data_IF_823352088348
#
_entry.id   IF_823352088348
#
_cell.length_a   1.000
_cell.length_b   1.000
_cell.length_c   1.000
_cell.angle_alpha   90.00
_cell.angle_beta   90.00
_cell.angle_gamma   90.00
#
_symmetry.space_group_name_H-M   'P 1'
#
loop_
_entity.id
_entity.type
_entity.pdbx_description
1 polymer ?
#
# COMPACT_ATOMS: atom_id res chain seq x y z
N UNK A 1 31.71 -11.40 -30.47
CA UNK A 1 30.86 -11.64 -29.52
C UNK A 1 30.42 -10.62 -28.67
N UNK A 2 30.84 -9.27 -28.62
CA UNK A 2 30.29 -7.69 -28.08
C UNK A 2 28.77 -7.58 -28.60
N UNK A 3 28.94 -7.33 -29.92
CA UNK A 3 27.80 -7.00 -31.07
C UNK A 3 26.46 -8.27 -30.69
N UNK A 4 26.75 -9.29 -30.81
CA UNK A 4 25.80 -10.54 -30.83
C UNK A 4 25.04 -10.30 -29.35
N UNK A 5 26.15 -10.33 -28.24
CA UNK A 5 25.82 -10.41 -26.82
C UNK A 5 24.61 -8.92 -26.83
N UNK A 6 24.66 -7.78 -27.09
CA UNK A 6 23.89 -6.25 -27.31
C UNK A 6 22.56 -6.19 -27.92
N UNK A 7 22.75 -7.55 -28.90
CA UNK A 7 21.53 -7.50 -29.89
C UNK A 7 20.74 -8.68 -29.07
N UNK A 8 21.30 -9.57 -28.43
CA UNK A 8 20.73 -10.41 -27.13
C UNK A 8 20.06 -9.90 -26.39
N UNK A 9 20.66 -8.84 -25.37
CA UNK A 9 20.12 -7.84 -24.41
C UNK A 9 19.15 -6.87 -25.17
N UNK A 10 19.31 -6.14 -26.01
CA UNK A 10 18.65 -5.13 -26.55
C UNK A 10 16.79 -5.97 -26.84
N UNK A 11 16.55 -6.90 -27.54
CA UNK A 11 15.63 -8.10 -27.47
C UNK A 11 14.51 -8.58 -26.30
N UNK A 12 15.52 -8.98 -25.54
CA UNK A 12 15.20 -9.79 -23.89
C UNK A 12 14.64 -8.11 -23.40
N UNK A 13 15.58 -6.86 -22.94
CA UNK A 13 15.30 -6.15 -22.60
C UNK A 13 13.83 -5.25 -23.47
N UNK A 14 13.81 -4.94 -24.77
CA UNK A 14 12.37 -4.42 -25.15
C UNK A 14 11.15 -5.46 -24.79
N UNK A 15 11.14 -6.44 -24.80
CA UNK A 15 10.23 -7.68 -24.38
C UNK A 15 9.85 -7.48 -23.00
N UNK A 16 11.09 -7.29 -22.51
CA UNK A 16 11.04 -6.95 -20.60
C UNK A 16 10.25 -5.58 -20.31
N UNK A 17 10.55 -4.95 -20.79
CA UNK A 17 9.43 -3.55 -20.77
C UNK A 17 8.74 -3.58 -20.72
N UNK A 18 7.82 -4.08 -22.23
CA UNK A 18 6.50 -4.14 -22.46
C UNK A 18 5.45 -5.31 -20.97
N UNK A 19 6.92 -6.17 -21.01
CA UNK A 19 6.02 -7.13 -20.35
C UNK A 19 5.99 -6.15 -18.63
N UNK A 20 6.77 -5.70 -18.30
CA UNK A 20 6.68 -4.63 -16.82
C UNK A 20 5.04 -3.95 -17.10
N UNK A 21 5.67 -3.07 -18.30
CA UNK A 21 4.44 -2.22 -18.07
C UNK A 21 2.88 -2.97 -18.58
N UNK A 22 2.84 -4.07 -18.94
CA UNK A 22 1.59 -5.08 -19.08
C UNK A 22 1.15 -5.24 -17.77
N UNK A 23 1.76 -5.70 -16.96
CA UNK A 23 1.55 -6.34 -15.92
C UNK A 23 0.90 -5.27 -14.68
N UNK A 24 2.07 -3.87 -14.78
CA UNK A 24 1.86 -2.90 -13.47
C UNK A 24 0.34 -2.46 -13.91
N UNK A 25 0.23 -2.16 -15.72
CA UNK A 25 -1.41 -2.00 -15.91
C UNK A 25 -2.27 -3.11 -15.15
N UNK A 26 -2.25 -4.17 -15.44
CA UNK A 26 -3.17 -5.60 -14.93
C UNK A 26 -3.89 -4.95 -13.61
N UNK A 27 -2.24 -4.82 -12.64
CA UNK A 27 -2.14 -4.92 -10.94
C UNK A 27 -2.84 -3.36 -11.05
N UNK A 28 -2.67 -2.34 -11.40
CA UNK A 28 -3.60 -1.04 -11.45
C UNK A 28 -4.71 -1.07 -12.01
N UNK A 29 -5.31 -2.12 -12.79
CA UNK A 29 -6.63 -1.88 -13.23
C UNK A 29 -7.56 -2.58 -11.48
N UNK A 30 -6.93 -3.41 -10.99
CA UNK A 30 -7.43 -4.24 -9.58
C UNK A 30 -7.57 -2.61 -8.89
N UNK A 31 -6.72 -2.09 -8.42
CA UNK A 31 -6.44 -0.62 -8.00
C UNK A 31 -7.84 0.57 -8.38
N UNK A 32 -8.02 0.38 -9.63
CA UNK A 32 -8.66 1.57 -9.97
C UNK A 32 -9.73 1.68 -9.53
N UNK A 33 -10.65 0.91 -9.26
CA UNK A 33 -11.84 1.18 -8.28
C UNK A 33 -12.15 1.95 -7.50
N UNK A 34 -10.81 1.70 -6.68
CA UNK A 34 -10.62 2.43 -5.08
C UNK A 34 -10.08 4.09 -5.89
N UNK A 35 -9.36 3.69 -6.84
CA UNK A 35 -9.31 5.33 -7.00
C UNK A 35 -10.19 6.21 -8.05
N UNK A 36 -11.25 5.46 -8.38
CA UNK A 36 -12.18 6.27 -8.83
C UNK A 36 -12.97 6.59 -7.78
N UNK A 37 -13.36 5.71 -7.01
CA UNK A 37 -14.23 6.01 -5.20
C UNK A 37 -13.69 7.21 -4.78
N UNK A 38 -12.14 7.39 -4.45
CA UNK A 38 -11.38 8.68 -4.20
C UNK A 38 -11.98 9.70 -4.75
N UNK A 39 -11.66 9.83 -5.79
CA UNK A 39 -12.29 10.97 -7.06
C UNK A 39 -13.65 11.44 -6.88
N UNK A 40 -14.32 10.01 -6.99
CA UNK A 40 -16.29 10.60 -6.88
C UNK A 40 -16.55 11.00 -5.77
N UNK A 41 -16.01 10.12 -4.69
CA UNK A 41 -16.97 10.84 -3.24
C UNK A 41 -16.07 11.73 -2.69
N UNK A 42 -15.25 11.30 -2.91
CA UNK A 42 -14.18 12.90 -2.28
C UNK A 42 -13.53 13.90 -3.02
N UNK A 43 -13.66 14.23 -3.98
CA UNK A 43 -13.68 15.21 -4.64
C UNK A 43 -12.34 15.35 -4.27
N UNK A 44 -11.54 14.68 -4.84
CA UNK A 44 -10.23 14.47 -4.28
C UNK A 44 -9.41 15.47 -5.61
N UNK A 45 -8.44 16.10 -5.52
CA UNK A 45 -7.81 17.20 -6.88
C UNK A 45 -7.26 16.15 -7.37
N UNK A 46 -6.91 15.95 -9.19
CA UNK A 46 -6.61 15.55 -9.45
C UNK A 46 -5.42 15.33 -9.64
N UNK A 47 -4.14 16.10 -9.32
CA UNK A 47 -3.10 16.00 -8.74
C UNK A 47 -2.72 14.81 -7.79
N UNK A 48 -3.55 15.21 -6.72
CA UNK A 48 -3.13 14.03 -5.57
C UNK A 48 -3.59 12.87 -6.09
N UNK A 49 -4.60 12.63 -7.01
CA UNK A 49 -4.56 11.02 -7.72
C UNK A 49 -3.77 10.58 -8.09
N UNK A 50 -3.08 11.74 -9.12
CA UNK A 50 -1.71 11.00 -10.04
C UNK A 50 -0.35 11.10 -8.97
N UNK A 51 -0.58 11.34 -8.07
CA UNK A 51 0.44 11.53 -6.98
C UNK A 51 0.31 10.08 -6.09
N UNK A 52 -1.08 9.43 -5.48
CA UNK A 52 -0.99 8.11 -5.06
C UNK A 52 -0.95 7.42 -6.40
N UNK A 53 -1.12 7.27 -7.45
CA UNK A 53 -0.69 6.60 -8.62
C UNK A 53 1.28 6.29 -8.61
N UNK A 54 1.51 7.39 -8.32
CA UNK A 54 3.46 7.96 -8.97
C UNK A 54 4.05 7.13 -7.29
N UNK A 55 3.16 7.30 -6.53
CA UNK A 55 3.67 6.28 -4.79
C UNK A 55 3.20 4.78 -4.94
N UNK A 56 2.43 4.48 -5.84
CA UNK A 56 1.96 2.93 -5.47
C UNK A 56 3.29 2.21 -6.58
N UNK A 57 3.13 2.83 -7.33
CA UNK A 57 4.06 2.20 -8.96
C UNK A 57 5.60 1.33 -8.28
N UNK A 58 6.59 1.85 -7.36
CA UNK A 58 7.32 0.92 -6.61
C UNK A 58 7.13 -0.32 -5.80
N UNK A 59 6.04 -0.22 -5.26
CA UNK A 59 5.86 -1.27 -4.54
C UNK A 59 4.87 -2.42 -5.79
N UNK A 60 4.40 -1.80 -6.49
CA UNK A 60 4.18 -2.81 -7.58
C UNK A 60 5.26 -3.11 -8.60
N UNK A 61 6.09 -2.39 -8.75
CA UNK A 61 7.16 -3.21 -9.50
C UNK A 61 8.17 -4.22 -8.43
N UNK A 62 7.95 -4.27 -7.62
CA UNK A 62 8.37 -5.32 -6.79
C UNK A 62 8.12 -6.61 -6.97
N UNK A 63 6.92 -6.63 -7.64
CA UNK A 63 6.67 -7.93 -8.01
C UNK A 63 6.55 -8.07 -9.55
N UNK A 64 6.34 -6.75 -10.31
CA UNK A 64 6.25 -6.82 -11.89
C UNK A 64 7.98 -6.87 -12.53
N UNK A 65 8.31 -6.63 -12.01
CA UNK A 65 9.98 -6.48 -12.53
C UNK A 65 10.53 -8.38 -12.76
N UNK A 66 10.16 -9.04 -12.09
CA UNK A 66 10.80 -10.43 -12.08
C UNK A 66 9.62 -11.41 -13.17
N UNK A 67 8.52 -11.02 -12.97
CA UNK A 67 7.26 -11.14 -14.32
C UNK A 67 7.81 -10.49 -16.03
N UNK A 68 8.71 -9.52 -15.51
CA UNK A 68 8.75 -8.54 -16.61
C UNK A 68 9.75 -9.35 -17.44
N UNK A 69 11.14 -9.59 -16.54
CA UNK A 69 12.10 -10.57 -17.10
C UNK A 69 12.00 -11.75 -17.49
N UNK A 70 11.05 -12.42 -17.12
CA UNK A 70 10.43 -13.89 -18.11
C UNK A 70 9.57 -13.34 -18.91
N UNK A 71 9.00 -12.45 -19.35
CA UNK A 71 8.57 -12.32 -20.46
C UNK A 71 9.76 -11.96 -21.16
N UNK A 72 10.38 -11.44 -21.16
CA UNK A 72 11.56 -10.86 -22.05
C UNK A 72 12.57 -11.96 -22.27
N UNK A 73 12.62 -12.92 -21.40
CA UNK A 73 13.45 -13.62 -21.99
C UNK A 73 12.74 -15.11 -23.01
N UNK A 74 11.46 -15.37 -21.87
CA UNK A 74 10.70 -16.31 -23.14
C UNK A 74 10.77 -15.85 -24.20
N UNK A 75 10.01 -14.70 -24.48
CA UNK A 75 9.52 -14.27 -25.45
C UNK A 75 10.37 -13.93 -26.56
N UNK A 76 11.86 -13.30 -26.02
CA UNK A 76 12.66 -12.99 -26.61
C UNK A 76 13.48 -13.73 -27.81
N UNK A 77 13.51 -15.19 -26.59
CA UNK A 77 14.39 -16.17 -27.05
C UNK A 77 14.06 -17.56 -27.96
N UNK A 78 12.05 -17.13 -27.84
CA UNK A 78 10.92 -17.67 -28.48
C UNK A 78 11.30 -17.03 -29.77
N UNK A 79 10.84 -15.84 -30.12
CA UNK A 79 11.08 -15.01 -31.01
C UNK A 79 12.68 -15.11 -32.08
N UNK A 80 13.68 -15.60 -31.15
CA UNK A 80 14.75 -15.65 -32.58
C UNK A 80 14.84 -16.94 -32.90
N UNK A 81 14.27 -17.97 -31.88
CA UNK A 81 14.41 -19.47 -32.50
C UNK A 81 12.83 -19.61 -33.17
N UNK A 82 12.29 -18.79 -33.05
CA UNK A 82 11.44 -19.07 -34.37
C UNK A 82 11.80 -18.25 -35.50
N UNK A 83 12.61 -17.65 -35.73
CA UNK A 83 13.23 -16.48 -36.88
C UNK A 83 14.41 -17.47 -37.35
N UNK A 84 14.85 -18.36 -36.69
CA UNK A 84 15.81 -19.54 -37.43
C UNK A 84 17.51 -18.75 -36.74
N UNK A 85 16.99 -17.62 -35.78
CA UNK A 85 18.51 -16.59 -35.72
C UNK A 85 18.97 -17.32 -34.57
N UNK A 86 18.83 -18.52 -33.52
CA UNK A 86 19.11 -19.26 -32.82
C UNK A 86 20.03 -20.13 -33.32
N UNK A 87 19.33 -20.88 -34.65
CA UNK A 87 20.06 -21.89 -35.59
C UNK A 87 21.33 -21.35 -36.09
N UNK A 88 21.17 -20.36 -36.76
CA UNK A 88 22.01 -19.56 -37.50
C UNK A 88 23.39 -18.65 -36.56
N UNK A 89 22.98 -19.07 -35.48
CA UNK A 89 23.81 -18.43 -34.58
C UNK A 89 24.79 -19.76 -34.20
N UNK A 90 24.06 -20.90 -33.70
CA UNK A 90 24.66 -22.50 -33.70
C UNK A 90 25.46 -22.82 -34.75
N UNK A 91 25.19 -22.45 -36.44
CA UNK A 91 25.72 -23.00 -37.30
C UNK A 91 27.21 -22.38 -37.51
N UNK A 92 27.25 -21.13 -36.75
CA UNK A 92 28.59 -20.66 -37.11
C UNK A 92 29.40 -20.62 -35.45
N UNK A 93 29.22 -21.91 -35.18
CA UNK A 93 29.56 -22.82 -34.44
C UNK A 93 30.06 -21.76 -32.59
N UNK A 94 28.85 -20.70 -32.32
CA UNK A 94 28.89 -20.30 -31.04
C UNK A 94 27.85 -21.24 -30.46
N UNK A 95 28.55 -21.61 -29.55
CA UNK A 95 27.55 -22.37 -28.28
C UNK A 95 26.36 -21.44 -27.43
N UNK A 96 25.56 -22.38 -26.65
CA UNK A 96 24.46 -21.78 -25.75
C UNK A 96 25.16 -20.73 -24.70
N UNK A 97 25.90 -21.15 -24.77
CA UNK A 97 27.13 -20.16 -23.48
C UNK A 97 26.60 -19.06 -23.73
N UNK A 98 26.89 -18.82 -24.99
CA UNK A 98 26.61 -16.81 -25.26
C UNK A 98 24.99 -16.62 -24.93
N UNK A 99 23.84 -17.38 -25.04
CA UNK A 99 22.65 -16.75 -24.54
C UNK A 99 22.64 -17.03 -23.30
N UNK A 100 23.36 -17.91 -22.58
CA UNK A 100 23.39 -18.04 -20.56
C UNK A 100 24.34 -16.43 -20.46
N UNK A 101 25.36 -16.44 -20.96
CA UNK A 101 26.08 -14.94 -20.47
C UNK A 101 25.07 -13.89 -21.18
N UNK A 102 24.67 -13.72 -21.96
CA UNK A 102 23.79 -12.28 -22.20
C UNK A 102 22.29 -12.47 -21.19
N UNK A 103 21.91 -13.94 -21.24
CA UNK A 103 20.23 -13.73 -20.40
C UNK A 103 21.12 -13.44 -18.86
N UNK A 104 22.17 -13.73 -18.01
CA UNK A 104 22.52 -14.00 -16.80
C UNK A 104 23.02 -12.58 -16.69
N UNK A 105 23.87 -12.00 -17.71
CA UNK A 105 24.02 -10.34 -17.68
C UNK A 105 22.35 -9.37 -16.93
N UNK A 106 21.39 -9.63 -18.04
CA UNK A 106 20.35 -9.02 -18.04
C UNK A 106 19.64 -9.38 -16.84
N UNK A 107 19.44 -10.72 -16.61
CA UNK A 107 19.04 -11.36 -15.47
C UNK A 107 19.90 -10.49 -13.38
N UNK A 108 21.05 -10.27 -13.86
CA UNK A 108 21.69 -9.50 -12.76
C UNK A 108 21.61 -8.16 -12.72
N UNK A 109 21.41 -7.24 -14.00
CA UNK A 109 21.03 -6.12 -13.80
C UNK A 109 19.56 -6.01 -13.49
N UNK A 110 18.41 -6.98 -13.59
CA UNK A 110 17.31 -6.82 -13.50
C UNK A 110 17.12 -6.95 -11.86
N UNK A 111 17.97 -8.15 -11.51
CA UNK A 111 18.13 -8.13 -10.26
C UNK A 111 18.32 -7.16 -8.96
N UNK A 112 19.47 -6.50 -9.34
CA UNK A 112 20.32 -5.08 -8.93
C UNK A 112 19.09 -4.15 -8.66
N UNK A 113 18.60 -3.98 -9.73
CA UNK A 113 17.27 -3.18 -10.31
C UNK A 113 16.10 -3.25 -9.19
N UNK A 114 15.99 -4.63 -9.26
CA UNK A 114 14.85 -5.13 -7.93
C UNK A 114 14.88 -4.81 -6.59
N UNK A 115 16.27 -4.86 -6.20
CA UNK A 115 17.33 -4.94 -5.15
C UNK A 115 16.81 -3.10 -4.62
N UNK A 116 17.04 -2.31 -5.86
CA UNK A 116 16.99 -1.20 -5.68
C UNK A 116 15.68 -0.54 -4.91
N UNK A 117 14.89 -1.00 -5.87
CA UNK A 117 13.33 -0.61 -5.93
C UNK A 117 12.38 -1.02 -4.21
N UNK A 118 13.17 -2.12 -4.25
CA UNK A 118 12.44 -3.43 -2.91
C UNK A 118 13.33 -2.53 -1.58
N UNK A 119 14.06 -2.06 -1.45
CA UNK A 119 15.33 -2.32 -0.30
C UNK A 119 14.60 -0.31 -0.01
N UNK A 120 15.04 0.18 -1.02
CA UNK A 120 14.86 1.94 -0.93
C UNK A 120 13.56 2.75 -1.03
N UNK A 121 13.28 2.80 -2.84
CA UNK A 121 11.87 3.03 -3.55
C UNK A 121 10.81 2.97 -2.61
N UNK A 122 10.47 1.39 -2.68
CA UNK A 122 8.96 0.67 -1.76
C UNK A 122 8.93 1.60 -0.27
N UNK A 123 9.90 1.45 0.75
CA UNK A 123 9.79 2.06 1.99
C UNK A 123 9.27 3.23 1.58
N UNK A 124 9.86 4.14 0.46
CA UNK A 124 10.09 6.01 1.11
C UNK A 124 8.72 6.07 0.09
N UNK A 125 8.40 5.56 -0.83
CA UNK A 125 7.07 5.57 -1.29
C UNK A 125 5.84 5.71 -0.98
N UNK A 126 5.92 4.10 0.20
CA UNK A 126 4.81 3.56 1.00
C UNK A 126 4.39 4.85 2.53
N UNK A 127 6.31 5.58 2.62
CA UNK A 127 5.40 6.41 3.74
C UNK A 127 5.54 8.18 3.27
N UNK A 128 5.13 8.25 1.89
CA UNK A 128 4.64 9.41 1.15
C UNK A 128 3.58 8.92 0.64
N UNK A 129 2.91 8.13 0.93
CA UNK A 129 1.58 7.42 -0.13
C UNK A 129 0.68 7.73 1.64
N UNK A 130 1.37 7.05 2.60
CA UNK A 130 0.69 7.38 3.87
C UNK A 130 0.57 8.69 4.26
N UNK A 131 1.80 9.99 4.05
CA UNK A 131 1.64 10.88 4.52
C UNK A 131 0.46 12.03 3.53
N UNK A 132 0.18 11.39 2.03
CA UNK A 132 -0.81 12.28 1.35
C UNK A 132 -2.38 11.74 1.71
N UNK A 133 -2.22 10.15 1.89
CA UNK A 133 -3.58 9.99 2.45
C UNK A 133 -4.09 10.90 3.84
N UNK A 134 -3.12 10.90 4.83
CA UNK A 134 -3.60 11.48 6.02
C UNK A 134 -3.79 13.09 6.14
N UNK A 135 -3.04 13.68 4.39
CA UNK A 135 -3.81 14.84 4.09
C UNK A 135 -4.88 14.79 3.56
N UNK A 136 -5.49 14.27 2.87
CA UNK A 136 -6.74 14.25 2.18
C UNK A 136 -7.55 13.96 3.05
N UNK A 137 -7.23 12.60 4.03
CA UNK A 137 -8.61 12.43 5.54
C UNK A 137 -8.22 14.13 5.82
N UNK A 138 -7.60 14.09 6.13
CA UNK A 138 -7.41 15.65 7.35
C UNK A 138 -8.15 16.93 6.36
N UNK A 139 -8.36 17.03 4.91
CA UNK A 139 -8.71 18.01 4.05
C UNK A 139 -10.40 18.07 4.02
N UNK A 140 -10.69 16.54 4.28
CA UNK A 140 -11.90 15.96 3.81
C UNK A 140 -12.63 16.48 5.39
N UNK A 141 -11.85 15.76 5.98
CA UNK A 141 -12.74 15.85 7.54
C UNK A 141 -13.38 16.68 8.02
N UNK A 142 -13.27 18.57 7.72
CA UNK A 142 -14.41 19.41 6.82
C UNK A 142 -15.48 19.41 6.20
N UNK A 143 -15.21 18.42 5.47
CA UNK A 143 -16.25 18.74 4.06
C UNK A 143 -17.59 17.43 4.10
N UNK A 144 -16.99 15.78 4.70
CA UNK A 144 -17.77 14.98 4.35
C UNK A 144 -18.84 14.55 5.39
N UNK A 145 -19.44 15.11 6.76
CA UNK A 145 -20.37 15.07 7.23
C UNK A 145 -21.77 14.45 6.13
N UNK A 146 -22.31 13.55 6.21
CA UNK A 146 -23.60 13.33 5.25
C UNK A 146 -24.61 13.40 6.13
N UNK A 147 -25.46 14.51 6.06
CA UNK A 147 -26.71 15.00 7.00
C UNK A 147 -27.39 13.26 7.10
N UNK A 148 -27.97 12.82 8.41
CA UNK A 148 -28.85 12.10 9.02
C UNK A 148 -28.18 10.87 8.67
N UNK A 149 -26.43 10.75 9.28
CA UNK A 149 -26.25 9.71 9.52
C UNK A 149 -25.38 9.70 10.80
N UNK A 150 -24.76 8.85 11.11
CA UNK A 150 -24.45 8.62 12.29
C UNK A 150 -22.71 8.23 12.04
N UNK A 151 -21.85 8.80 12.71
CA UNK A 151 -20.64 8.75 12.36
C UNK A 151 -19.94 8.64 13.38
N UNK A 152 -19.14 7.40 13.24
CA UNK A 152 -18.18 6.67 14.66
C UNK A 152 -16.76 6.77 14.09
N UNK A 153 -16.57 7.36 13.43
CA UNK A 153 -15.32 7.80 12.78
C UNK A 153 -14.15 8.28 13.79
N UNK A 154 -15.05 9.58 14.75
CA UNK A 154 -14.08 10.02 16.05
C UNK A 154 -13.78 8.93 17.02
N UNK A 155 -12.60 8.61 17.77
CA UNK A 155 -12.30 7.99 18.59
C UNK A 155 -13.13 7.99 19.96
N UNK A 156 -14.51 7.23 19.90
CA UNK A 156 -14.87 7.44 21.26
C UNK A 156 -16.37 8.84 21.38
N UNK A 157 -16.55 9.28 20.34
CA UNK A 157 -17.30 10.13 19.84
C UNK A 157 -18.14 9.45 18.50
N UNK A 158 -19.56 9.79 18.70
CA UNK A 158 -20.60 9.34 18.04
C UNK A 158 -21.62 11.23 17.77
N UNK A 159 -21.04 10.86 16.01
CA UNK A 159 -21.81 13.03 15.35
C UNK A 159 -23.11 12.18 14.75
N UNK A 160 -23.92 13.11 14.88
CA UNK A 160 -24.83 12.80 14.45
C UNK A 160 -25.44 14.56 13.77
N UNK A 161 -25.78 14.67 12.50
CA UNK A 161 -25.91 16.08 11.71
C UNK A 161 -27.13 15.88 10.82
N UNK A 162 -28.10 16.89 11.31
CA UNK A 162 -29.55 16.70 10.38
C UNK A 162 -29.83 17.37 9.60
N UNK A 163 -28.90 18.25 9.46
CA UNK A 163 -28.35 18.88 7.87
C UNK A 163 -27.47 19.59 8.00
N UNK A 164 -26.57 19.33 6.75
CA UNK A 164 -25.37 20.32 5.82
C UNK A 164 -25.68 20.68 5.15
N UNK A 165 -25.25 22.13 5.20
CA UNK A 165 -24.86 23.24 3.93
C UNK A 165 -23.75 23.49 3.62
N UNK A 166 -23.17 23.39 2.56
CA UNK A 166 -22.00 23.40 2.02
C UNK A 166 -21.89 25.13 1.91
N UNK A 167 -20.58 25.58 2.63
CA UNK A 167 -20.29 27.01 2.65
C UNK A 167 -18.82 26.97 1.86
N UNK A 168 -18.47 28.41 1.42
CA UNK A 168 -17.23 28.29 0.77
C UNK A 168 -16.16 28.07 1.99
N UNK A 169 -15.38 26.31 1.75
CA UNK A 169 -14.94 25.92 3.04
C UNK A 169 -14.93 25.22 4.23
N UNK A 170 -16.30 25.57 4.70
CA UNK A 170 -16.78 25.49 5.72
C UNK A 170 -17.78 24.65 5.92
N UNK A 171 -18.12 23.11 6.31
CA UNK A 171 -19.90 22.85 6.25
C UNK A 171 -20.20 23.59 7.62
N UNK A 172 -21.47 23.99 7.21
CA UNK A 172 -22.63 24.81 8.59
C UNK A 172 -23.53 23.58 8.75
N UNK A 173 -23.42 23.26 9.81
CA UNK A 173 -24.20 21.88 10.30
C UNK A 173 -25.54 22.63 11.11
N UNK A 174 -26.90 22.15 10.73
CA UNK A 174 -27.75 22.31 11.72
C UNK A 174 -28.58 21.13 12.45
N UNK A 175 -28.83 21.12 13.41
CA UNK A 175 -29.25 19.68 14.51
C UNK A 175 -28.31 19.34 14.81
N UNK A 176 -27.33 19.42 15.76
CA UNK A 176 -25.94 18.64 15.90
C UNK A 176 -26.64 18.14 17.00
N UNK A 177 -26.19 16.47 17.04
CA UNK A 177 -26.20 15.48 18.43
C UNK A 177 -24.55 15.04 18.26
N UNK A 178 -24.19 15.16 19.98
CA UNK A 178 -22.76 14.47 19.74
C UNK A 178 -23.04 13.82 20.77
N UNK A 179 -21.90 12.42 20.88
CA UNK A 179 -22.13 11.40 22.18
C UNK A 179 -20.62 11.34 22.54
N UNK A 180 -19.92 11.88 23.35
CA UNK A 180 -18.93 11.27 24.32
C UNK A 180 -18.80 10.42 25.25
N UNK A 181 -17.96 9.04 24.78
CA UNK A 181 -18.16 8.13 25.50
C UNK A 181 -16.86 7.42 25.91
N UNK A 182 -15.82 8.63 25.94
CA UNK A 182 -14.47 8.48 26.08
C UNK A 182 -14.83 7.85 27.44
N UNK A 183 -15.36 8.45 28.21
CA UNK A 183 -15.64 8.16 30.03
C UNK A 183 -16.72 7.32 30.10
N UNK A 184 -16.92 5.60 30.07
CA UNK A 184 -17.86 5.25 30.54
C UNK A 184 -19.04 5.20 31.36
N UNK A 185 -17.95 5.81 32.37
CA UNK A 185 -18.83 6.40 34.15
C UNK A 185 -19.25 7.64 34.02
N UNK A 186 -19.15 8.97 32.88
CA UNK A 186 -19.63 9.55 32.64
C UNK A 186 -19.90 9.81 31.32
N UNK A 187 -20.75 9.14 30.59
CA UNK A 187 -21.23 10.13 29.04
C UNK A 187 -21.88 11.15 29.22
N UNK A 188 -21.16 12.15 28.11
CA UNK A 188 -21.68 13.43 27.35
C UNK A 188 -22.52 13.24 26.30
N UNK A 189 -23.70 13.92 26.44
CA UNK A 189 -24.71 14.44 25.14
C UNK A 189 -24.67 15.47 24.82
N UNK A 190 -24.31 16.00 23.87
CA UNK A 190 -24.00 17.69 23.38
C UNK A 190 -25.60 17.70 22.48
N UNK A 191 -26.46 18.28 22.42
CA UNK A 191 -27.39 18.61 21.11
C UNK A 191 -27.06 20.32 20.69
N UNK A 192 -27.02 20.81 20.12
CA UNK A 192 -26.81 21.45 19.38
C UNK A 192 -27.80 22.70 18.25
N UNK A 193 -28.35 23.73 18.21
CA UNK A 193 -28.79 24.10 17.32
C UNK A 193 -27.94 24.11 15.89
N UNK A 194 -26.84 24.80 16.18
CA UNK A 194 -25.69 25.02 14.62
C UNK A 194 -24.41 24.77 14.93
N UNK A 195 -23.87 24.13 14.44
CA UNK A 195 -22.14 23.62 14.46
C UNK A 195 -21.51 23.85 13.26
N UNK A 196 -20.24 24.07 13.36
CA UNK A 196 -19.21 23.77 12.04
C UNK A 196 -18.26 23.23 12.48
N UNK A 197 -17.41 21.97 11.97
CA UNK A 197 -15.51 21.72 12.08
C UNK A 197 -15.02 22.45 11.59
N UNK A 198 -13.94 23.25 12.51
CA UNK A 198 -13.14 24.24 12.77
C UNK A 198 -11.81 23.10 12.58
N UNK A 199 -10.93 23.44 11.35
CA UNK A 199 -9.54 22.85 11.17
C UNK A 199 -8.26 24.37 11.80
N UNK A 200 -7.55 24.35 12.99
CA UNK A 200 -7.18 25.32 13.19
C UNK A 200 -5.67 25.03 12.74
N UNK A 201 -4.75 23.62 12.51
CA UNK A 201 -3.86 23.11 12.33
C UNK A 201 -4.18 21.77 11.30
N UNK A 202 -3.22 21.39 10.07
CA UNK A 202 -3.90 19.74 9.97
C UNK A 202 -4.26 18.83 11.03
N UNK A 203 -3.64 18.71 12.62
CA UNK A 203 -4.11 17.62 12.82
C UNK A 203 -4.62 18.26 14.88
N UNK A 204 -5.91 19.40 14.51
CA UNK A 204 -6.21 19.89 15.61
C UNK A 204 -7.47 19.89 14.89
N UNK A 205 -8.94 19.48 15.18
CA UNK A 205 -9.80 19.46 14.54
C UNK A 205 -10.90 19.84 16.06
N UNK A 206 -11.62 21.29 15.55
CA UNK A 206 -12.58 21.62 16.89
C UNK A 206 -14.02 21.15 16.64
N UNK A 207 -14.74 21.00 16.95
CA UNK A 207 -16.37 21.25 16.80
C UNK A 207 -17.20 22.71 17.59
N UNK A 208 -17.09 23.08 16.51
CA UNK A 208 -17.58 24.72 16.97
C UNK A 208 -19.61 24.54 16.62
N UNK A 209 -19.97 24.60 18.27
CA UNK A 209 -21.09 24.17 18.60
C UNK A 209 -22.03 25.64 19.07
N UNK A 210 -23.06 25.95 18.13
CA UNK A 210 -23.95 27.44 18.85
C UNK A 210 -25.57 26.85 19.12
N UNK A 211 -25.40 26.97 20.23
CA UNK A 211 -27.19 27.10 20.62
C UNK A 211 -27.35 25.82 21.14
N UNK A 212 -27.05 25.64 22.24
CA UNK A 212 -27.32 24.01 22.63
C UNK A 212 -27.19 23.62 24.02
N UNK A 213 -27.06 22.52 24.31
CA UNK A 213 -27.44 21.95 25.57
C UNK A 213 -26.67 20.82 26.02
N UNK A 214 -25.43 20.35 27.03
CA UNK A 214 -24.71 19.61 27.16
C UNK A 214 -25.44 18.92 28.25
N UNK A 215 -25.87 17.90 28.55
CA UNK A 215 -26.19 16.69 29.38
C UNK A 215 -25.23 15.43 29.76
N UNK A 216 -24.65 15.67 31.13
CA UNK A 216 -23.67 14.50 32.14
C UNK A 216 -24.26 13.97 33.09
N UNK A 217 -24.02 12.86 32.33
CA UNK A 217 -24.18 11.40 33.91
C UNK A 217 -23.43 12.01 35.12
N UNK A 218 -23.88 12.25 36.30
CA UNK A 218 -23.17 11.85 37.46
C UNK A 218 -22.91 10.79 38.04
N UNK A 219 -21.68 10.58 38.19
CA UNK A 219 -21.28 9.22 38.63
C UNK A 219 -21.22 8.67 39.97
N UNK A 220 -21.95 9.38 40.69
CA UNK A 220 -22.00 9.22 42.26
C UNK A 220 -23.75 9.03 42.09
N UNK A 221 -24.28 9.54 41.59
CA UNK A 221 -25.74 9.37 42.31
C UNK A 221 -26.72 8.80 41.22
N UNK A 222 -26.82 7.79 41.00
CA UNK A 222 -28.13 7.20 40.14
C UNK A 222 -29.34 8.00 39.98
N UNK A 223 -29.72 8.16 38.82
CA UNK A 223 -30.74 9.17 37.62
C UNK A 223 -30.74 10.96 38.24
N UNK A 224 -29.70 11.64 38.05
CA UNK A 224 -28.82 12.59 38.60
C UNK A 224 -28.04 13.07 37.27
N UNK A 225 -28.63 13.51 36.05
CA UNK A 225 -28.18 13.93 35.17
C UNK A 225 -27.39 16.04 35.31
N UNK A 226 -26.43 16.43 35.34
CA UNK A 226 -26.01 17.59 34.88
C UNK A 226 -26.81 18.42 33.27
N UNK A 227 -27.85 18.91 33.22
CA UNK A 227 -27.67 19.99 32.22
C UNK A 227 -27.18 21.27 31.93
N UNK A 228 -26.09 21.62 30.96
CA UNK A 228 -25.93 23.22 30.83
C UNK A 228 -26.08 23.32 29.52
N UNK A 229 -26.76 24.45 29.58
CA UNK A 229 -26.80 25.34 28.17
C UNK A 229 -25.64 26.47 28.04
N UNK A 230 -25.35 26.52 27.11
CA UNK A 230 -24.51 27.27 26.48
C UNK A 230 -24.62 27.95 24.85
N UNK A 231 -24.19 29.11 24.52
CA UNK A 231 -24.68 29.81 23.77
C UNK A 231 -23.83 29.58 22.56
N UNK A 232 -22.26 28.94 23.08
CA UNK A 232 -21.19 28.78 22.24
C UNK A 232 -20.06 27.55 23.07
N UNK A 233 -19.89 26.64 22.50
CA UNK A 233 -18.70 25.59 23.15
C UNK A 233 -17.96 25.50 21.77
N UNK A 234 -16.02 24.95 22.51
CA UNK A 234 -15.49 24.17 21.57
C UNK A 234 -15.10 22.74 22.05
N UNK A 235 -15.15 21.80 21.39
CA UNK A 235 -15.16 20.13 21.78
C UNK A 235 -13.64 20.17 21.42
N UNK A 236 -12.75 19.99 21.53
CA UNK A 236 -11.31 19.36 20.82
C UNK A 236 -11.45 17.71 20.70
N UNK A 237 -10.77 17.67 19.29
CA UNK A 237 -11.14 16.30 18.53
C UNK A 237 -9.79 15.82 19.19
N UNK A 238 -9.32 15.05 19.57
CA UNK A 238 -8.01 14.29 18.96
C UNK A 238 -8.25 13.14 18.19
N UNK A 239 -8.09 14.12 16.79
CA UNK A 239 -7.61 12.57 15.52
C UNK A 239 -6.50 12.09 16.01
N UNK A 240 -6.56 10.47 15.94
CA UNK A 240 -5.21 9.95 16.50
C UNK A 240 -4.41 10.51 15.09
N UNK A 241 -3.24 11.90 15.47
CA UNK A 241 -2.30 11.80 14.72
C UNK A 241 -1.21 10.68 15.03
N UNK A 242 -0.68 10.35 13.19
CA UNK A 242 -0.27 9.33 13.43
C UNK A 242 1.25 9.76 13.34
N UNK A 243 1.41 11.39 13.23
CA UNK A 243 2.50 11.84 13.60
C UNK A 243 3.45 11.33 15.01
N UNK A 244 2.48 11.20 15.96
CA UNK A 244 3.40 10.82 17.04
C UNK A 244 3.26 9.33 17.44
N UNK A 245 3.00 8.16 16.34
CA UNK A 245 2.83 6.95 16.45
C UNK A 245 4.70 6.44 16.73
N UNK A 246 4.63 5.46 17.45
CA UNK A 246 6.32 5.38 17.39
C UNK A 246 6.28 4.56 16.87
N UNK A 247 8.06 5.12 16.41
CA UNK A 247 8.36 4.68 14.37
C UNK A 247 8.26 2.80 14.70
N UNK A 248 8.11 2.21 15.56
CA UNK A 248 7.54 1.07 15.87
C UNK A 248 5.88 0.23 16.10
N UNK A 249 5.48 1.45 15.65
CA UNK A 249 3.92 1.22 15.08
C UNK A 249 3.69 1.60 13.74
N UNK A 250 4.50 1.90 12.88
CA UNK A 250 4.38 2.17 11.66
C UNK A 250 4.25 1.02 10.38
N UNK A 251 3.02 0.75 9.64
CA UNK A 251 2.82 -0.15 8.78
C UNK A 251 4.49 -0.97 8.47
N UNK A 252 4.37 -2.01 8.42
CA UNK A 252 5.39 -2.95 8.22
C UNK A 252 5.94 -2.52 6.63
N UNK A 253 5.16 -2.23 5.79
CA UNK A 253 5.64 -1.58 4.40
C UNK A 253 6.63 -0.39 4.35
N UNK A 254 6.69 0.25 5.17
CA UNK A 254 7.10 1.64 5.68
C UNK A 254 8.47 1.65 6.48
N UNK A 255 8.76 0.58 7.06
CA UNK A 255 9.90 -0.13 7.74
C UNK A 255 11.26 -0.29 7.00
N UNK A 256 12.13 0.40 7.35
CA UNK A 256 13.61 0.08 6.85
C UNK A 256 14.48 -1.09 7.61
N UNK A 257 14.71 -2.00 6.62
CA UNK A 257 15.69 -3.06 6.65
C UNK A 257 16.04 -2.99 8.15
N UNK A 258 16.78 -2.25 8.86
CA UNK A 258 17.22 -2.06 10.28
C UNK A 258 15.67 -2.29 11.17
N UNK A 259 14.60 -1.38 11.23
CA UNK A 259 13.81 -1.37 12.03
C UNK A 259 12.88 -2.37 12.36
N UNK A 260 13.02 -3.22 10.39
CA UNK A 260 12.12 -4.82 10.39
C UNK A 260 12.91 -5.74 11.75
N UNK A 261 14.13 -5.77 11.50
CA UNK A 261 14.96 -6.81 12.30
C UNK A 261 14.67 -6.32 13.79
N UNK A 262 14.80 -5.10 14.04
CA UNK A 262 14.86 -4.66 15.47
C UNK A 262 13.49 -4.85 16.22
N UNK A 263 12.14 -4.63 14.93
CA UNK A 263 11.21 -4.79 15.79
C UNK A 263 10.74 -6.52 15.91
N UNK A 264 11.20 -7.19 14.78
CA UNK A 264 11.63 -8.76 15.01
C UNK A 264 11.73 -8.96 16.37
N UNK A 265 12.94 -9.12 16.64
CA UNK A 265 13.72 -9.12 17.43
C UNK A 265 12.88 -8.73 19.19
N UNK A 266 12.56 -7.86 19.35
CA UNK A 266 11.87 -6.79 20.20
C UNK A 266 10.34 -7.35 20.58
N UNK A 267 9.81 -7.83 19.56
CA UNK A 267 8.66 -9.06 19.51
C UNK A 267 9.09 -10.10 20.45
N UNK A 268 10.18 -10.91 19.44
CA UNK A 268 10.35 -12.22 20.27
C UNK A 268 10.61 -12.25 21.63
N UNK A 269 11.16 -11.10 22.30
CA UNK A 269 11.81 -10.56 23.44
C UNK A 269 10.49 -11.13 24.47
N UNK A 270 9.84 -9.32 23.72
CA UNK A 270 8.54 -9.33 24.65
C UNK A 270 7.23 -10.90 24.82
N UNK A 271 7.40 -11.80 23.58
CA UNK A 271 6.73 -12.69 23.98
C UNK A 271 7.83 -13.59 24.98
N UNK A 272 8.90 -14.19 24.79
CA UNK A 272 9.23 -14.78 25.66
C UNK A 272 9.23 -13.96 27.43
N UNK A 273 9.09 -13.19 27.52
CA UNK A 273 8.36 -12.63 28.67
C UNK A 273 6.87 -13.04 29.27
N UNK A 274 6.63 -12.66 28.52
CA UNK A 274 4.98 -13.75 28.82
C UNK A 274 4.75 -14.82 28.13
N UNK A 275 5.60 -15.84 28.40
CA UNK A 275 4.85 -17.23 28.01
C UNK A 275 4.60 -18.36 28.65
N UNK A 276 5.01 -17.42 30.14
CA UNK A 276 4.03 -18.61 31.26
C UNK A 276 2.94 -17.89 31.54
N UNK A 277 3.00 -16.47 31.90
CA UNK A 277 1.86 -15.29 32.20
C UNK A 277 0.25 -15.79 31.36
N UNK A 278 1.03 -15.39 30.21
CA UNK A 278 -0.59 -15.35 29.19
C UNK A 278 -0.28 -16.01 27.71
N UNK A 279 -0.66 -17.11 27.30
CA UNK A 279 -0.49 -17.82 26.11
C UNK A 279 -0.97 -17.18 25.46
N UNK A 280 -1.92 -16.30 25.52
CA UNK A 280 -2.51 -15.18 24.23
C UNK A 280 -1.57 -14.72 23.89
N UNK A 281 -1.47 -13.72 24.71
CA UNK A 281 -0.04 -12.71 24.21
C UNK A 281 0.98 -12.72 23.74
N UNK A 282 1.53 -14.43 24.29
CA UNK A 282 2.55 -14.98 23.90
C UNK A 282 2.75 -15.69 22.53
N UNK A 283 1.32 -15.89 21.53
CA UNK A 283 1.21 -16.09 20.28
C UNK A 283 0.62 -14.70 19.53
N UNK A 284 0.39 -13.99 20.03
CA UNK A 284 0.34 -12.32 19.23
C UNK A 284 1.42 -11.81 19.28
N UNK A 285 2.48 -11.26 20.25
CA UNK A 285 4.12 -11.41 19.85
C UNK A 285 4.38 -12.06 19.27
N UNK A 286 4.52 -13.44 18.69
CA UNK A 286 5.35 -14.43 17.86
C UNK A 286 4.82 -14.05 17.03
N UNK A 287 3.87 -14.02 16.44
CA UNK A 287 2.77 -13.85 14.87
C UNK A 287 2.86 -12.84 14.61
N UNK A 288 3.40 -11.35 15.23
CA UNK A 288 4.16 -10.07 14.79
C UNK A 288 5.25 -10.51 15.02
N UNK A 289 6.38 -10.85 14.99
CA UNK A 289 7.67 -11.08 15.02
C UNK A 289 7.91 -11.93 13.49
N UNK A 290 6.97 -13.06 13.68
CA UNK A 290 7.13 -13.30 12.31
C UNK A 290 6.58 -12.92 10.92
N UNK A 291 6.19 -11.62 11.51
CA UNK A 291 5.26 -10.83 10.44
C UNK A 291 6.77 -10.34 9.85
N UNK A 292 7.27 -9.70 10.76
CA UNK A 292 8.39 -8.23 10.57
C UNK A 292 9.62 -9.52 9.39
N UNK A 293 9.73 -10.43 9.92
CA UNK A 293 10.91 -11.26 9.63
C UNK A 293 10.43 -11.82 8.20
N UNK A 294 8.82 -12.03 8.19
CA UNK A 294 8.74 -12.82 6.15
C UNK A 294 8.72 -11.30 5.64
N UNK A 295 8.21 -10.16 6.20
CA UNK A 295 8.73 -8.86 5.11
C UNK A 295 10.00 -8.66 4.70
N UNK A 296 11.01 -8.97 5.89
CA UNK A 296 12.45 -8.56 5.83
C UNK A 296 13.07 -9.36 4.78
N UNK A 297 12.48 -11.06 4.66
CA UNK A 297 13.18 -11.72 3.71
C UNK A 297 12.10 -12.13 2.19
N UNK A 298 11.02 -11.32 2.18
CA UNK A 298 10.23 -10.87 1.17
C UNK A 298 10.98 -9.63 -0.06
N UNK A 299 11.49 -8.42 0.59
CA UNK A 299 12.41 -7.67 0.27
C UNK A 299 13.61 -8.32 -0.30
N UNK A 300 14.25 -9.28 -0.67
CA UNK A 300 14.71 -10.28 -0.49
C UNK A 300 14.80 -11.41 -1.88
N UNK A 301 13.93 -11.88 -1.56
CA UNK A 301 13.20 -13.24 -2.22
C UNK A 301 12.82 -12.57 -3.16
N UNK A 302 11.74 -11.86 -3.60
CA UNK A 302 10.99 -10.86 -4.80
C UNK A 302 11.95 -10.88 -5.84
N UNK A 303 12.97 -9.76 -5.54
CA UNK A 303 14.19 -9.65 -6.73
C UNK A 303 14.64 -10.81 -7.17
N UNK A 304 15.21 -11.63 -6.29
CA UNK A 304 16.26 -13.14 -6.35
C UNK A 304 15.32 -13.95 -7.15
N UNK A 305 13.69 -13.37 -7.32
CA UNK A 305 12.98 -14.13 -8.00
C UNK A 305 13.62 -14.21 -9.52
N UNK A 306 14.03 -12.55 -10.45
CA UNK A 306 15.15 -12.60 -11.51
C UNK A 306 15.75 -13.35 -11.58
N UNK A 307 16.43 -14.07 -11.14
CA UNK A 307 17.72 -14.66 -11.32
C UNK A 307 17.15 -16.36 -11.22
N UNK A 308 16.37 -16.55 -10.54
CA UNK A 308 15.84 -17.87 -10.62
C UNK A 308 14.85 -18.14 -11.74
N UNK A 309 13.96 -17.28 -12.90
CA UNK A 309 13.00 -17.33 -13.25
C UNK A 309 13.72 -17.14 -15.08
N UNK A 310 14.96 -16.24 -14.69
CA UNK A 310 15.73 -16.57 -16.02
C UNK A 310 16.47 -17.78 -16.46
N UNK A 311 16.77 -18.26 -15.24
CA UNK A 311 17.09 -19.78 -15.27
C UNK A 311 16.84 -20.73 -15.69
N UNK A 312 15.31 -20.86 -15.42
CA UNK A 312 14.13 -21.59 -16.26
C UNK A 312 13.73 -21.13 -17.74
N UNK A 313 13.89 -19.62 -17.72
CA UNK A 313 13.35 -18.75 -18.65
C UNK A 313 14.41 -19.49 -19.87
N UNK A 314 15.39 -19.84 -19.62
CA UNK A 314 16.70 -19.86 -20.85
C UNK A 314 16.04 -21.35 -22.11
N UNK A 315 16.34 -22.33 -20.73
CA UNK A 315 15.76 -23.88 -22.23
C UNK A 315 14.53 -23.54 -22.39
N UNK A 316 13.24 -23.33 -21.79
CA UNK A 316 12.39 -23.48 -21.84
C UNK A 316 12.35 -22.01 -23.49
N UNK A 317 12.70 -21.21 -23.44
CA UNK A 317 12.63 -19.84 -24.72
C UNK A 317 13.16 -20.59 -25.60
N UNK A 318 14.51 -21.32 -25.54
CA UNK A 318 15.45 -21.91 -26.74
C UNK A 318 14.72 -23.10 -27.50
N UNK A 319 13.64 -23.41 -26.77
CA UNK A 319 13.11 -24.77 -27.09
C UNK A 319 11.87 -24.50 -27.69
N UNK A 320 11.53 -23.62 -27.88
CA UNK A 320 10.17 -23.30 -28.63
C UNK A 320 10.18 -23.53 -30.19
N UNK A 321 11.11 -23.76 -30.40
CA UNK A 321 10.83 -24.29 -32.17
C UNK A 321 9.99 -24.59 -32.61
N UNK A 322 8.87 -25.31 -32.27
CA UNK A 322 7.56 -25.82 -32.87
C UNK A 322 6.24 -24.99 -32.99
N UNK A 323 6.23 -24.43 -32.05
CA UNK A 323 4.77 -23.15 -31.95
C UNK A 323 4.77 -21.99 -32.01
N UNK A 324 5.90 -21.27 -32.52
CA UNK A 324 5.21 -20.31 -33.07
C UNK A 324 5.55 -19.09 -31.96
N UNK A 325 5.31 -17.57 -32.59
CA UNK A 325 5.62 -16.86 -31.24
C UNK A 325 4.58 -16.76 -30.17
N UNK A 326 3.32 -17.26 -29.92
CA UNK A 326 2.29 -17.26 -29.52
C UNK A 326 2.97 -17.99 -28.13
N UNK A 327 3.76 -19.06 -28.25
CA UNK A 327 4.69 -20.31 -27.42
C UNK A 327 4.95 -19.96 -26.30
N UNK A 328 5.78 -18.97 -26.18
CA UNK A 328 6.95 -18.06 -25.24
C UNK A 328 5.59 -17.17 -24.62
N UNK A 329 4.71 -16.73 -24.49
CA UNK A 329 3.51 -16.11 -24.38
C UNK A 329 2.74 -16.87 -23.71
N UNK A 330 2.32 -17.52 -24.06
CA UNK A 330 1.35 -18.91 -23.44
C UNK A 330 2.22 -19.56 -22.21
N UNK A 331 3.33 -19.82 -22.37
CA UNK A 331 4.48 -20.25 -21.27
C UNK A 331 4.64 -19.41 -20.41
N UNK A 332 4.66 -18.02 -20.35
CA UNK A 332 4.98 -16.90 -19.81
C UNK A 332 4.08 -17.34 -18.31
N UNK A 333 2.67 -16.54 -19.54
CA UNK A 333 1.23 -16.76 -18.41
C UNK A 333 1.60 -17.77 -17.45
N UNK A 334 1.39 -19.08 -17.78
CA UNK A 334 1.66 -20.44 -17.08
C UNK A 334 2.56 -20.55 -16.15
N UNK A 335 3.94 -20.16 -16.00
CA UNK A 335 5.24 -19.72 -15.25
C UNK A 335 4.40 -18.88 -13.91
N UNK A 336 4.51 -17.74 -14.76
CA UNK A 336 3.79 -16.69 -13.93
C UNK A 336 2.89 -17.00 -12.74
N UNK A 337 1.58 -17.81 -13.01
CA UNK A 337 0.79 -18.35 -12.66
C UNK A 337 1.19 -19.45 -11.04
N UNK A 338 2.30 -20.42 -11.89
CA UNK A 338 2.71 -21.23 -11.16
C UNK A 338 3.55 -20.70 -9.89
N UNK A 339 4.31 -20.01 -10.32
CA UNK A 339 5.12 -19.12 -9.66
C UNK A 339 4.56 -18.13 -8.57
N UNK A 340 3.28 -17.66 -8.34
CA UNK A 340 2.51 -16.67 -7.77
C UNK A 340 1.76 -17.19 -7.04
N UNK A 341 1.18 -18.59 -7.45
CA UNK A 341 0.10 -19.31 -6.75
C UNK A 341 0.27 -20.22 -5.62
N UNK A 342 1.53 -20.49 -6.42
CA UNK A 342 2.43 -21.69 -4.90
C UNK A 342 4.10 -21.08 -4.43
#
# INVERSE_FOLDING_TARGET
MRILTRYILKEIGSHAIIGVALFTFIIFMRDMGRLLELIVRNSAPLPSVAEIFLFTLPATFTITIPMGVLVGILVGLSRMAADSEVTAIRSSGMGVGMFIRAVSIFAVGAWLLGMLNSVYLAPQSAIALDHLQERLRSSQASFEIEPRVFYEEFKDIVLYVQDAIPSKGQALWRGVFLADISDPSSPKITLAKRGALLSDAPNKLRFHLEDGTQQEAVPKVQDQYSITTFENTEIPIAIPSDENRPHDLLPVAELGLQSLLRNAARERKAAESVRISDPGLYNYSLVKARYYEIEFQRRFALPAACLVLAMVGIPLGLSARKGGKSTGFVLTILLVVVYYFF
#
